data_IF_328565027651
#
_entry.id   IF_328565027651
#
_cell.length_a   1.000
_cell.length_b   1.000
_cell.length_c   1.000
_cell.angle_alpha   90.00
_cell.angle_beta   90.00
_cell.angle_gamma   90.00
#
_symmetry.space_group_name_H-M   'P 1'
#
loop_
_entity.id
_entity.type
_entity.pdbx_description
1 polymer ?
#
# COMPACT_ATOMS: atom_id res chain seq x y z
N UNK A 1 75.41 -14.85 1.46
CA UNK A 1 75.11 -15.82 1.66
C UNK A 1 74.54 -17.52 0.78
N UNK A 2 75.34 -18.60 1.21
CA UNK A 2 75.32 -20.11 1.02
C UNK A 2 74.28 -20.21 1.33
N UNK A 3 73.04 -20.66 1.64
CA UNK A 3 72.26 -20.95 2.75
C UNK A 3 71.23 -21.56 1.93
N UNK A 4 71.31 -22.97 2.73
CA UNK A 4 70.82 -24.38 1.73
C UNK A 4 69.30 -24.44 2.03
N UNK A 5 68.08 -24.69 1.00
CA UNK A 5 67.12 -25.31 1.16
C UNK A 5 66.75 -25.97 2.45
N UNK A 6 65.79 -25.63 3.47
CA UNK A 6 65.63 -26.15 4.61
C UNK A 6 64.59 -27.44 4.15
N UNK A 7 64.35 -27.85 3.09
CA UNK A 7 64.09 -29.63 2.73
C UNK A 7 64.68 -30.31 2.14
N UNK A 8 65.71 -29.68 1.19
CA UNK A 8 66.61 -30.10 0.27
C UNK A 8 68.31 -29.61 0.85
N UNK A 9 69.08 -30.28 1.20
CA UNK A 9 70.11 -29.98 1.99
C UNK A 9 70.96 -29.77 0.86
N UNK A 10 71.09 -30.27 -0.14
CA UNK A 10 72.16 -30.61 -1.49
C UNK A 10 71.75 -29.57 -2.75
N UNK A 11 70.72 -28.35 -2.09
CA UNK A 11 70.32 -27.13 -3.05
C UNK A 11 70.33 -26.46 -2.03
N UNK A 12 70.89 -25.24 -3.10
CA UNK A 12 71.19 -23.99 -2.41
C UNK A 12 69.57 -23.25 -2.36
N UNK A 13 69.28 -22.36 -1.44
CA UNK A 13 68.53 -21.48 -1.66
C UNK A 13 68.08 -20.12 -2.27
N UNK A 14 67.37 -19.90 -2.71
CA UNK A 14 66.69 -18.94 -4.01
C UNK A 14 66.33 -17.55 -2.88
N UNK A 15 65.40 -18.23 -2.19
CA UNK A 15 64.28 -17.07 -1.58
C UNK A 15 64.19 -17.86 0.12
N UNK A 16 63.45 -16.84 0.90
CA UNK A 16 62.81 -16.77 2.66
C UNK A 16 61.51 -17.48 2.08
N UNK A 17 61.04 -18.26 2.80
CA UNK A 17 59.13 -18.11 3.40
C UNK A 17 58.94 -16.84 3.77
N UNK A 18 57.86 -16.16 3.41
CA UNK A 18 57.73 -14.84 3.38
C UNK A 18 57.08 -15.03 4.94
N UNK A 19 56.17 -15.97 5.60
CA UNK A 19 55.76 -16.20 6.97
C UNK A 19 56.67 -17.20 7.50
N UNK A 20 57.56 -18.22 7.75
CA UNK A 20 58.10 -19.07 8.50
C UNK A 20 59.76 -18.84 8.37
N UNK A 21 60.31 -17.92 7.82
CA UNK A 21 61.85 -17.43 7.02
C UNK A 21 62.36 -18.67 6.75
N UNK A 22 61.88 -19.76 6.32
CA UNK A 22 62.96 -20.61 5.84
C UNK A 22 63.31 -20.79 4.95
N UNK A 23 65.01 -21.03 4.45
CA UNK A 23 65.23 -20.97 3.17
C UNK A 23 64.82 -22.06 2.38
N UNK A 24 64.57 -21.57 0.99
CA UNK A 24 63.63 -22.57 -0.13
C UNK A 24 64.52 -22.60 -1.41
N UNK A 25 64.97 -23.66 -1.56
CA UNK A 25 64.69 -24.22 -3.39
C UNK A 25 63.65 -23.98 -4.44
N UNK A 26 64.07 -23.20 -5.58
CA UNK A 26 63.35 -22.96 -6.04
C UNK A 26 61.43 -24.34 -6.48
N UNK A 27 62.14 -25.32 -6.03
CA UNK A 27 60.48 -26.74 -5.77
C UNK A 27 59.91 -26.08 -4.60
N UNK A 28 60.71 -25.91 -3.40
CA UNK A 28 59.59 -26.07 -2.25
C UNK A 28 59.04 -24.74 -2.17
N UNK A 29 59.12 -23.87 -3.29
CA UNK A 29 57.89 -22.43 -3.47
C UNK A 29 56.87 -23.29 -3.88
N UNK A 30 55.39 -23.31 -2.99
CA UNK A 30 54.87 -23.61 -3.34
C UNK A 30 53.15 -22.25 -3.72
N UNK A 31 53.86 -21.05 -3.69
CA UNK A 31 52.98 -19.99 -3.88
C UNK A 31 53.85 -18.91 -4.07
N UNK A 32 53.53 -17.94 -5.14
CA UNK A 32 53.91 -16.63 -5.27
C UNK A 32 53.21 -15.44 -5.13
N UNK A 33 53.13 -14.60 -4.62
CA UNK A 33 52.19 -13.45 -4.42
C UNK A 33 53.23 -11.87 -4.89
N UNK A 34 53.54 -11.77 -5.98
CA UNK A 34 54.60 -10.63 -6.32
C UNK A 34 55.63 -10.89 -5.78
N UNK A 35 56.57 -10.11 -4.49
CA UNK A 35 58.04 -10.64 -4.20
C UNK A 35 57.66 -11.43 -3.09
N UNK A 36 56.66 -12.10 -2.22
CA UNK A 36 56.12 -12.99 -1.11
C UNK A 36 56.28 -14.43 -1.50
N UNK A 37 57.20 -15.56 -0.86
CA UNK A 37 57.16 -16.80 -1.12
C UNK A 37 56.62 -17.42 -0.22
N UNK A 38 56.16 -18.56 -0.41
CA UNK A 38 55.71 -19.37 0.71
C UNK A 38 55.75 -20.51 0.40
N UNK A 39 56.13 -21.42 1.74
CA UNK A 39 56.15 -23.07 1.42
C UNK A 39 55.30 -23.96 1.31
N UNK A 40 54.89 -25.05 1.01
CA UNK A 40 53.67 -25.84 1.37
C UNK A 40 52.86 -25.57 2.42
N UNK A 41 53.85 -25.79 3.64
CA UNK A 41 53.20 -25.73 4.98
C UNK A 41 52.23 -24.33 5.21
N UNK A 42 53.26 -22.99 4.81
CA UNK A 42 52.64 -21.80 4.78
C UNK A 42 51.41 -21.08 4.39
N UNK A 43 51.81 -22.10 2.77
CA UNK A 43 50.81 -21.64 1.92
C UNK A 43 49.37 -22.21 2.73
N UNK A 44 49.27 -23.83 2.56
CA UNK A 44 47.99 -24.49 3.08
C UNK A 44 47.01 -23.74 4.50
N UNK A 45 48.22 -23.36 5.42
CA UNK A 45 47.82 -22.36 6.23
C UNK A 45 46.87 -20.90 6.08
N UNK A 46 47.32 -20.55 5.16
CA UNK A 46 47.12 -19.30 4.32
C UNK A 46 45.17 -19.84 3.92
N UNK A 47 45.23 -20.78 2.98
CA UNK A 47 44.20 -21.23 2.16
C UNK A 47 43.04 -21.20 3.44
N UNK A 48 43.44 -22.33 4.86
CA UNK A 48 42.62 -22.84 5.61
C UNK A 48 41.99 -21.52 6.57
N UNK A 49 42.77 -19.93 6.65
CA UNK A 49 42.58 -18.96 7.48
C UNK A 49 41.46 -18.51 6.21
N UNK A 50 41.86 -18.34 4.73
CA UNK A 50 40.93 -18.19 3.93
C UNK A 50 39.62 -18.71 4.18
N UNK A 51 39.65 -19.92 3.88
CA UNK A 51 38.13 -20.48 4.00
C UNK A 51 37.26 -20.70 5.30
N UNK A 52 38.18 -20.41 6.45
CA UNK A 52 37.44 -20.05 7.79
C UNK A 52 36.59 -18.74 7.78
N UNK A 53 37.67 -18.18 6.97
CA UNK A 53 37.08 -16.41 6.86
C UNK A 53 35.87 -16.59 5.74
N UNK A 54 35.84 -17.14 5.06
CA UNK A 54 34.64 -17.49 3.65
C UNK A 54 33.56 -17.99 4.87
N UNK A 55 33.78 -19.05 5.41
CA UNK A 55 33.02 -20.13 6.23
C UNK A 55 32.37 -18.86 7.12
N UNK A 56 32.97 -18.31 8.29
CA UNK A 56 32.02 -16.97 9.02
C UNK A 56 31.61 -16.00 8.44
N UNK A 57 31.72 -15.47 7.27
CA UNK A 57 30.89 -14.55 6.33
C UNK A 57 29.32 -14.91 6.00
N UNK A 58 29.72 -16.30 5.36
CA UNK A 58 28.06 -17.15 4.76
C UNK A 58 27.53 -17.34 6.18
N UNK A 59 28.12 -17.71 7.40
CA UNK A 59 27.34 -17.55 8.80
C UNK A 59 26.83 -16.81 9.04
N UNK A 60 27.11 -15.20 8.83
CA UNK A 60 26.84 -14.06 9.43
C UNK A 60 25.54 -13.94 8.44
N UNK A 61 26.11 -14.00 7.00
CA UNK A 61 24.78 -13.66 6.17
C UNK A 61 23.31 -14.46 6.26
N UNK A 62 23.50 -16.06 6.77
CA UNK A 62 22.55 -16.29 7.02
C UNK A 62 21.78 -16.04 8.44
N UNK A 63 22.71 -16.24 9.29
CA UNK A 63 21.77 -15.12 10.52
C UNK A 63 21.61 -14.01 10.50
N UNK A 64 21.58 -13.04 9.52
CA UNK A 64 20.73 -11.90 8.92
C UNK A 64 19.29 -12.47 8.12
N UNK A 65 19.91 -13.24 7.11
CA UNK A 65 18.62 -13.89 6.82
C UNK A 65 17.71 -13.99 7.78
N UNK A 66 17.88 -15.00 8.75
CA UNK A 66 16.79 -15.40 9.67
C UNK A 66 16.31 -14.90 10.36
N UNK A 67 17.02 -13.67 11.13
CA UNK A 67 16.69 -12.70 11.57
C UNK A 67 15.62 -11.83 10.56
N UNK A 68 15.74 -11.52 9.67
CA UNK A 68 14.91 -10.98 9.15
C UNK A 68 13.47 -11.41 8.47
N UNK A 69 13.81 -13.04 8.33
CA UNK A 69 12.29 -14.10 8.63
C UNK A 69 11.79 -14.11 9.79
N UNK A 70 12.59 -14.04 10.82
CA UNK A 70 11.51 -13.94 12.40
C UNK A 70 11.04 -12.61 12.25
N UNK A 71 11.39 -11.44 11.84
CA UNK A 71 10.58 -9.78 11.90
C UNK A 71 9.89 -10.15 11.24
N UNK A 72 9.61 -10.87 9.86
CA UNK A 72 8.41 -10.52 8.92
C UNK A 72 7.12 -11.46 9.58
N UNK A 73 7.96 -12.91 10.23
CA UNK A 73 6.92 -13.55 10.32
C UNK A 73 6.22 -12.73 12.17
N UNK A 74 6.92 -12.36 12.79
CA UNK A 74 6.06 -11.38 14.08
C UNK A 74 5.51 -10.31 13.18
N UNK A 75 5.82 -9.82 12.58
CA UNK A 75 4.98 -8.52 11.69
C UNK A 75 3.18 -9.25 11.55
N UNK A 76 3.81 -10.21 10.56
CA UNK A 76 2.50 -11.17 10.33
C UNK A 76 1.48 -11.26 11.23
N UNK A 77 2.10 -11.71 12.58
CA UNK A 77 1.33 -12.45 13.58
C UNK A 77 0.22 -11.38 14.21
N UNK A 78 1.46 -10.22 14.59
CA UNK A 78 0.93 -8.81 15.18
C UNK A 78 -0.72 -7.90 14.18
N UNK A 79 -0.51 -8.23 12.94
CA UNK A 79 -1.63 -8.01 11.88
C UNK A 79 -2.53 -9.06 12.28
N UNK A 80 -2.52 -10.56 12.59
CA UNK A 80 -3.01 -11.26 12.76
C UNK A 80 -4.17 -10.80 13.87
N UNK A 81 -3.38 -10.54 14.81
CA UNK A 81 -4.11 -10.31 16.39
C UNK A 81 -4.85 -8.93 16.15
N UNK A 82 -4.28 -8.30 15.09
CA UNK A 82 -5.52 -7.07 15.45
C UNK A 82 -6.42 -6.83 14.36
N UNK A 83 -6.59 -8.05 13.28
CA UNK A 83 -7.67 -8.60 12.61
C UNK A 83 -8.97 -9.05 13.72
N UNK A 84 -7.82 -10.30 14.65
CA UNK A 84 -8.93 -11.04 15.61
C UNK A 84 -9.60 -9.95 16.31
N UNK A 85 -9.07 -9.17 17.20
CA UNK A 85 -9.60 -7.72 17.98
C UNK A 85 -10.46 -7.76 17.20
N UNK A 86 -10.56 -7.48 16.06
CA UNK A 86 -11.45 -6.11 14.91
C UNK A 86 -13.02 -7.08 15.13
N UNK A 87 -12.95 -8.23 14.94
CA UNK A 87 -13.61 -9.27 14.67
C UNK A 87 -14.51 -9.72 15.82
N UNK A 88 -13.83 -10.27 16.46
CA UNK A 88 -14.04 -10.09 18.31
C UNK A 88 -14.93 -8.78 18.73
N UNK A 89 -14.62 -7.77 18.70
CA UNK A 89 -15.44 -6.43 18.61
C UNK A 89 -16.55 -6.24 18.04
N UNK A 90 -16.35 -6.59 16.62
CA UNK A 90 -17.89 -6.64 15.54
C UNK A 90 -18.88 -7.85 16.41
N UNK A 91 -18.02 -9.17 16.43
CA UNK A 91 -19.36 -10.33 17.09
C UNK A 91 -19.84 -9.44 18.36
N UNK A 92 -18.96 -8.73 19.44
CA UNK A 92 -19.87 -8.14 20.55
C UNK A 92 -20.68 -6.92 20.01
N UNK A 93 -20.49 -5.91 19.25
CA UNK A 93 -20.92 -5.02 19.22
C UNK A 93 -22.22 -5.21 18.33
N UNK A 94 -22.86 -6.64 17.65
CA UNK A 94 -24.00 -7.15 17.12
C UNK A 94 -24.44 -7.40 17.84
N UNK A 95 -23.95 -8.80 18.92
CA UNK A 95 -24.97 -8.81 20.20
C UNK A 95 -25.24 -8.49 21.45
N UNK A 96 -24.43 -6.85 21.57
CA UNK A 96 -25.13 -5.97 22.41
C UNK A 96 -25.99 -4.78 21.59
N UNK A 97 -26.18 -4.56 20.35
CA UNK A 97 -26.92 -3.65 19.44
C UNK A 97 -27.26 -4.45 18.24
N UNK A 98 -27.84 -5.13 18.06
CA UNK A 98 -28.76 -5.97 17.35
C UNK A 98 -29.44 -4.63 16.12
N UNK A 99 -28.49 -4.54 15.25
CA UNK A 99 -28.80 -3.20 13.96
C UNK A 99 -30.45 -4.05 13.95
N UNK A 100 -31.51 -3.01 14.76
CA UNK A 100 -32.81 -3.16 14.25
C UNK A 100 -32.99 -2.55 12.50
N UNK A 101 -33.83 -2.81 12.36
CA UNK A 101 -34.53 -2.91 10.76
C UNK A 101 -35.15 -1.38 10.17
N UNK A 102 -35.21 -0.23 11.09
CA UNK A 102 -34.81 1.37 11.44
C UNK A 102 -33.67 1.48 10.70
N UNK A 103 -31.99 1.20 11.16
CA UNK A 103 -31.24 1.67 10.54
C UNK A 103 -30.42 1.15 9.14
N UNK A 104 -31.00 0.44 9.14
CA UNK A 104 -30.93 0.25 7.19
C UNK A 104 -31.47 0.53 6.60
N UNK A 105 -32.86 1.03 6.74
CA UNK A 105 -33.62 2.47 6.08
C UNK A 105 -32.75 3.71 5.73
N UNK A 106 -32.42 4.21 7.36
CA UNK A 106 -31.34 5.28 7.41
C UNK A 106 -30.11 5.03 6.09
N UNK A 107 -29.59 3.99 6.45
CA UNK A 107 -28.48 4.15 5.38
C UNK A 107 -28.78 3.99 3.85
N UNK A 108 -30.15 3.52 3.43
CA UNK A 108 -30.32 3.72 1.88
C UNK A 108 -30.72 5.17 1.84
N UNK A 109 -31.35 5.96 2.51
CA UNK A 109 -31.45 7.02 2.56
C UNK A 109 -30.50 7.80 2.68
N UNK A 110 -29.45 7.71 3.23
CA UNK A 110 -27.93 8.49 2.98
C UNK A 110 -27.72 8.45 1.70
N UNK A 111 -27.40 7.33 1.23
CA UNK A 111 -27.02 7.43 -0.57
C UNK A 111 -27.54 8.00 -1.14
N UNK A 112 -29.27 8.12 -1.00
CA UNK A 112 -29.88 8.91 -1.98
C UNK A 112 -30.03 10.47 -1.51
N UNK A 113 -29.80 10.77 -0.45
CA UNK A 113 -29.44 12.04 0.16
C UNK A 113 -28.12 12.54 -0.57
N UNK A 114 -27.21 12.08 -0.66
CA UNK A 114 -25.93 12.65 -1.42
C UNK A 114 -26.12 12.60 -2.87
N UNK A 115 -27.07 11.56 -3.87
CA UNK A 115 -26.91 11.72 -4.83
C UNK A 115 -27.81 13.09 -5.45
N UNK A 116 -28.88 13.30 -4.82
CA UNK A 116 -29.92 14.37 -4.44
C UNK A 116 -28.91 15.73 -4.07
N UNK A 117 -28.02 15.57 -3.72
CA UNK A 117 -27.09 17.02 -3.46
C UNK A 117 -26.26 17.33 -4.38
N UNK A 118 -26.12 16.03 -4.78
CA UNK A 118 -25.02 16.43 -5.92
C UNK A 118 -25.62 16.37 -6.85
N UNK A 119 -26.44 16.45 -7.24
CA UNK A 119 -27.76 16.75 -8.52
C UNK A 119 -27.54 18.46 -8.20
N UNK A 120 -28.19 18.56 -6.99
CA UNK A 120 -28.38 20.03 -6.99
C UNK A 120 -27.21 20.90 -7.33
N UNK A 121 -26.08 20.71 -6.50
CA UNK A 121 -24.64 21.42 -6.87
C UNK A 121 -24.53 21.51 -8.59
N UNK A 122 -24.79 20.09 -9.43
CA UNK A 122 -24.32 19.91 -10.74
C UNK A 122 -25.22 21.05 -11.39
N UNK A 123 -26.87 21.19 -11.05
CA UNK A 123 -27.71 22.25 -11.41
C UNK A 123 -27.23 23.45 -11.37
N UNK A 124 -26.91 24.12 -10.21
CA UNK A 124 -26.07 25.02 -10.26
C UNK A 124 -24.88 25.51 -10.72
N UNK A 125 -24.10 24.43 -11.26
CA UNK A 125 -23.13 24.65 -12.47
C UNK A 125 -23.33 24.22 -13.44
N UNK A 126 -24.60 24.32 -13.97
CA UNK A 126 -25.17 24.26 -15.25
C UNK A 126 -25.52 25.83 -15.51
N UNK A 127 -25.87 26.27 -14.70
CA UNK A 127 -27.02 27.87 -14.58
C UNK A 127 -25.78 28.43 -14.32
N UNK A 128 -24.68 28.26 -13.91
CA UNK A 128 -23.80 29.67 -13.97
C UNK A 128 -22.28 29.01 -15.47
N UNK A 129 -22.39 28.40 -15.84
CA UNK A 129 -22.23 28.20 -17.36
C UNK A 129 -22.71 28.59 -18.84
N UNK A 130 -23.33 28.44 -18.39
CA UNK A 130 -24.57 28.54 -19.36
C UNK A 130 -25.83 29.96 -19.32
N UNK A 131 -26.02 30.44 -18.00
CA UNK A 131 -26.54 31.46 -17.60
C UNK A 131 -28.45 31.31 -17.37
N UNK A 132 -28.68 30.22 -17.36
CA UNK A 132 -29.89 29.09 -17.07
C UNK A 132 -29.71 28.03 -16.95
N UNK A 133 -31.03 27.56 -15.90
CA UNK A 133 -31.14 26.16 -15.34
C UNK A 133 -31.08 25.21 -16.60
N UNK A 134 -31.21 24.20 -16.48
CA UNK A 134 -31.49 22.98 -17.77
C UNK A 134 -32.84 22.69 -18.22
N UNK A 135 -33.31 22.79 -19.33
CA UNK A 135 -35.10 22.57 -19.42
C UNK A 135 -35.38 20.92 -19.25
N UNK A 136 -34.35 20.27 -18.75
CA UNK A 136 -34.42 18.83 -18.50
C UNK A 136 -33.16 18.30 -17.52
N UNK A 137 -33.01 17.08 -16.92
CA UNK A 137 -31.82 16.41 -16.18
C UNK A 137 -31.01 15.86 -17.81
N UNK A 138 -31.62 15.29 -18.72
CA UNK A 138 -30.56 15.08 -19.68
C UNK A 138 -29.79 16.36 -20.48
N UNK A 139 -29.87 17.06 -20.15
CA UNK A 139 -29.13 18.50 -20.50
C UNK A 139 -27.73 18.42 -19.69
N UNK A 140 -28.07 17.88 -18.44
CA UNK A 140 -26.88 17.70 -17.38
C UNK A 140 -25.90 16.69 -17.64
N UNK A 141 -26.06 15.71 -18.34
CA UNK A 141 -25.48 14.31 -18.89
C UNK A 141 -24.50 14.74 -19.97
N UNK A 142 -25.04 15.44 -20.93
CA UNK A 142 -24.35 15.79 -22.15
C UNK A 142 -23.57 17.16 -21.43
N UNK A 143 -23.79 18.35 -20.59
CA UNK A 143 -23.04 18.92 -20.38
C UNK A 143 -21.75 18.52 -19.68
N UNK A 144 -22.45 17.62 -18.32
CA UNK A 144 -21.08 16.60 -17.33
C UNK A 144 -20.71 15.32 -17.83
N UNK A 145 -20.65 15.10 -18.19
CA UNK A 145 -20.42 13.83 -18.87
C UNK A 145 -19.77 12.88 -18.33
N UNK A 146 -19.53 13.04 -16.80
CA UNK A 146 -19.11 12.44 -15.48
C UNK A 146 -20.39 11.98 -14.34
N UNK A 147 -20.94 12.80 -14.54
CA UNK A 147 -22.04 12.57 -13.64
C UNK A 147 -22.85 10.50 -14.45
N UNK A 148 -22.79 10.08 -13.15
CA UNK A 148 -23.11 8.54 -13.42
C UNK A 148 -25.36 8.67 -14.13
N UNK A 149 -24.76 8.45 -15.90
CA UNK A 149 -26.04 8.53 -16.71
C UNK A 149 -27.41 7.78 -16.16
N UNK A 150 -26.45 6.75 -15.48
CA UNK A 150 -27.72 5.17 -15.62
C UNK A 150 -28.37 5.70 -14.80
N UNK A 151 -28.66 6.45 -13.38
CA UNK A 151 -29.65 6.88 -12.48
C UNK A 151 -30.46 7.79 -12.72
N UNK A 152 -30.21 8.89 -13.58
CA UNK A 152 -30.62 10.05 -14.02
C UNK A 152 -31.52 10.03 -15.65
N UNK A 153 -31.08 9.08 -16.06
CA UNK A 153 -32.23 8.60 -17.34
C UNK A 153 -33.14 7.52 -16.73
N UNK A 154 -32.76 7.02 -15.60
CA UNK A 154 -33.85 5.82 -15.05
C UNK A 154 -35.28 6.50 -14.52
N UNK A 155 -35.50 7.88 -14.52
CA UNK A 155 -36.51 8.12 -13.90
C UNK A 155 -36.85 7.97 -12.70
N UNK A 156 -36.80 6.97 -12.13
CA UNK A 156 -37.42 6.28 -11.04
C UNK A 156 -37.27 7.01 -9.46
N UNK A 157 -37.16 8.37 -9.79
CA UNK A 157 -36.71 8.88 -8.41
C UNK A 157 -36.17 9.95 -8.38
N UNK A 158 -36.40 11.19 -9.45
CA UNK A 158 -36.53 12.57 -9.24
C UNK A 158 -37.26 13.05 -9.90
N UNK A 159 -38.27 14.10 -9.61
CA UNK A 159 -39.14 15.46 -10.21
C UNK A 159 -38.33 16.41 -10.34
N UNK A 160 -37.67 16.99 -11.24
CA UNK A 160 -36.96 18.49 -11.97
C UNK A 160 -38.52 19.13 -12.60
N UNK A 161 -38.60 20.07 -12.05
CA UNK A 161 -39.12 21.32 -12.06
C UNK A 161 -38.37 22.44 -12.40
N UNK A 162 -38.14 22.84 -13.40
CA UNK A 162 -37.51 24.09 -13.80
C UNK A 162 -38.76 25.65 -13.59
N UNK A 163 -38.12 26.77 -13.00
CA UNK A 163 -38.71 27.91 -12.93
C UNK A 163 -37.79 29.21 -13.32
N UNK A 164 -38.71 29.80 -13.42
CA UNK A 164 -37.73 31.37 -14.20
C UNK A 164 -36.93 31.54 -13.67
N UNK A 165 -36.36 31.60 -11.91
CA UNK A 165 -35.40 31.68 -11.48
C UNK A 165 -34.48 30.65 -10.66
N UNK A 166 -34.80 29.42 -10.76
CA UNK A 166 -35.12 28.27 -9.74
C UNK A 166 -34.59 27.01 -10.54
N UNK A 167 -35.23 26.20 -9.70
CA UNK A 167 -35.77 24.52 -9.88
C UNK A 167 -36.20 24.33 -8.38
N UNK A 168 -37.08 23.20 -8.82
CA UNK A 168 -37.26 22.11 -7.65
C UNK A 168 -36.80 20.83 -8.19
N UNK A 169 -36.50 19.97 -7.18
CA UNK A 169 -36.29 19.18 -7.26
C UNK A 169 -36.68 18.35 -6.16
N UNK A 170 -37.33 17.29 -6.32
CA UNK A 170 -38.20 16.18 -5.47
C UNK A 170 -37.87 15.07 -5.73
N UNK A 171 -37.65 14.11 -4.62
CA UNK A 171 -37.63 13.02 -4.35
C UNK A 171 -39.27 12.07 -4.61
N UNK A 172 -38.90 11.11 -5.23
CA UNK A 172 -40.90 10.08 -5.06
C UNK A 172 -41.25 9.55 -3.74
N UNK A 173 -42.03 9.58 -2.99
CA UNK A 173 -42.44 8.98 -2.20
C UNK A 173 -42.09 7.66 -2.07
N UNK A 174 -40.85 7.17 -1.24
CA UNK A 174 -39.65 5.98 -0.90
C UNK A 174 -40.70 6.23 0.87
N UNK A 175 -42.04 5.97 1.23
CA UNK A 175 -42.60 6.18 2.11
C UNK A 175 -43.27 7.29 3.15
N UNK A 176 -43.83 7.57 4.40
CA UNK A 176 -44.07 8.46 4.75
C UNK A 176 -43.42 9.71 4.57
N UNK A 177 -42.61 10.35 4.44
CA UNK A 177 -42.34 11.56 4.31
C UNK A 177 -41.95 12.13 3.15
N UNK A 178 -42.24 13.19 2.66
CA UNK A 178 -42.19 14.11 1.77
C UNK A 178 -40.90 14.89 1.99
N UNK A 179 -39.68 15.41 1.11
CA UNK A 179 -38.33 16.05 1.23
C UNK A 179 -38.65 16.52 0.08
N UNK A 180 -38.32 18.05 0.23
CA UNK A 180 -38.08 18.97 -0.60
C UNK A 180 -36.60 19.62 -0.61
N UNK A 181 -36.06 19.99 -2.03
CA UNK A 181 -35.17 21.10 -2.11
C UNK A 181 -36.14 21.68 -3.02
N UNK A 182 -35.62 23.21 -2.82
CA UNK A 182 -36.05 24.22 -3.25
C UNK A 182 -35.17 25.51 -3.20
N UNK A 183 -34.57 26.02 -4.54
CA UNK A 183 -33.07 26.92 -4.81
C UNK A 183 -33.87 27.97 -5.29
N UNK A 184 -33.75 29.24 -3.98
CA UNK A 184 -33.73 30.57 -5.30
C UNK A 184 -32.67 31.51 -5.05
N UNK A 185 -32.22 31.96 -5.94
CA UNK A 185 -31.50 33.29 -5.91
C UNK A 185 -30.08 32.96 -4.80
N UNK A 186 -29.47 31.24 -5.97
CA UNK A 186 -28.62 30.56 -5.52
C UNK A 186 -28.50 30.47 -3.88
N UNK A 187 -29.72 30.03 -3.10
CA UNK A 187 -29.56 29.47 -1.79
C UNK A 187 -30.78 28.03 -2.10
N UNK A 188 -29.82 27.46 -1.04
CA UNK A 188 -30.25 25.67 -1.05
C UNK A 188 -31.30 25.53 0.20
N UNK A 189 -32.31 25.80 -0.07
CA UNK A 189 -33.52 25.12 1.21
C UNK A 189 -34.11 23.86 1.05
N UNK A 190 -34.19 23.29 2.23
CA UNK A 190 -34.72 21.92 2.55
C UNK A 190 -36.08 22.34 2.92
N UNK A 191 -36.78 22.02 2.20
CA UNK A 191 -38.54 22.47 3.20
C UNK A 191 -38.71 20.83 3.48
N UNK A 192 -39.27 20.61 4.75
CA UNK A 192 -39.50 19.42 5.49
C UNK A 192 -41.16 19.17 5.73
N UNK A 193 -41.69 19.12 4.33
CA UNK A 193 -42.94 18.71 4.83
C UNK A 193 -43.51 17.95 5.38
N UNK A 194 -44.15 18.45 6.49
CA UNK A 194 -44.49 18.11 7.68
C UNK A 194 -45.91 17.80 7.17
N UNK A 195 -46.57 16.39 6.96
CA UNK A 195 -47.92 16.17 7.02
C UNK A 195 -49.15 17.28 7.67
N UNK A 196 -49.88 17.61 7.87
CA UNK A 196 -50.55 18.07 8.00
C UNK A 196 -51.73 17.15 8.07
N UNK A 197 -51.85 16.35 9.64
CA UNK A 197 -52.55 15.39 9.54
C UNK A 197 -54.36 15.37 8.68
#
# INVERSE_FOLDING_TARGET
MNEVCKYHPDRKAIVHCYRCNAPLCRECIAYRDGDRYYCKKCFDYILEEEYEKEIEEIKIEVRKKQLLALLLIFGLFLIALEIYSINKNKEYLQKTYPLKREDLIIRQNIKSLVKYITLGENLVKYKDKYGKYPDNLYELTIAFPKIDTIDIISNKGFIYEKKNNGFILSMPKTGSRKEKIRVEKNNIYFEKLIKDR
#
